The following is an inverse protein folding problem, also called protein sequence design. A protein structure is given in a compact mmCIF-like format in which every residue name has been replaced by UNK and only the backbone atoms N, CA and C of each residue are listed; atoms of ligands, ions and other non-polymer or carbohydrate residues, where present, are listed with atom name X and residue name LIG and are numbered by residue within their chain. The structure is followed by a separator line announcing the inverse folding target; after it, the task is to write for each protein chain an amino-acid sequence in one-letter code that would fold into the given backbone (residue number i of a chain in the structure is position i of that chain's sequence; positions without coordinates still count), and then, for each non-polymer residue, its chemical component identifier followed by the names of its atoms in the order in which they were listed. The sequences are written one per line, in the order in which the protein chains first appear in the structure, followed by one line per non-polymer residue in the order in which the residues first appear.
data_IF_987689720806
#
_entry.id   IF_987689720806
#
_cell.length_a   1.000
_cell.length_b   1.000
_cell.length_c   1.000
_cell.angle_alpha   90.00
_cell.angle_beta   90.00
_cell.angle_gamma   90.00
#
_symmetry.space_group_name_H-M   'P 1'
#
loop_
_entity.id
_entity.type
_entity.pdbx_description
1 polymer ?
#
# COMPACT_ATOMS: atom_id res chain seq x y z
N UNK A 1 -7.28 18.16 4.47
CA UNK A 1 -5.82 18.23 4.77
C UNK A 1 -5.43 17.34 4.99
N UNK A 2 -5.38 16.12 5.35
CA UNK A 2 -4.14 14.57 5.68
C UNK A 2 -3.83 14.47 4.51
N UNK A 3 -4.44 14.64 3.13
CA UNK A 3 -3.92 14.47 1.90
C UNK A 3 -3.57 15.30 1.36
N UNK A 4 -3.22 16.78 1.82
CA UNK A 4 -2.37 18.21 1.44
C UNK A 4 -1.02 17.63 2.16
N UNK A 5 -1.29 17.23 3.00
CA UNK A 5 0.05 16.92 3.71
C UNK A 5 1.45 16.04 3.28
N UNK A 6 0.98 14.99 2.50
CA UNK A 6 1.48 14.25 1.46
C UNK A 6 1.94 14.71 0.66
N UNK A 7 0.61 15.55 -0.19
CA UNK A 7 1.07 16.23 -1.22
C UNK A 7 2.46 17.63 -1.22
N UNK A 8 2.08 18.01 0.27
CA UNK A 8 3.47 18.83 0.31
C UNK A 8 4.60 18.18 0.21
N UNK A 9 4.61 17.19 1.21
CA UNK A 9 5.85 16.76 1.69
C UNK A 9 6.81 15.89 0.58
N UNK A 10 5.67 15.38 -0.76
CA UNK A 10 6.02 15.01 -2.00
C UNK A 10 6.53 16.20 -2.98
N UNK A 11 6.36 17.21 -2.46
CA UNK A 11 6.80 19.02 -3.25
C UNK A 11 8.55 19.02 -2.81
N UNK A 12 8.45 19.09 -1.45
CA UNK A 12 9.46 19.32 -0.85
C UNK A 12 10.34 18.38 -1.15
N UNK A 13 10.34 17.33 -1.86
CA UNK A 13 11.65 16.30 -1.50
C UNK A 13 11.19 16.45 -3.13
N UNK A 14 12.59 15.88 -3.42
CA UNK A 14 12.82 15.51 -5.15
C UNK A 14 12.76 13.93 -5.68
N UNK A 15 11.34 13.59 -5.67
CA UNK A 15 11.26 12.29 -5.75
C UNK A 15 10.61 12.20 -7.10
N UNK A 16 11.32 10.77 -7.67
CA UNK A 16 10.81 10.40 -8.99
C UNK A 16 9.43 10.19 -9.06
N UNK A 17 9.02 9.82 -10.22
CA UNK A 17 7.64 9.44 -11.02
C UNK A 17 7.04 8.03 -9.86
N UNK A 18 7.72 7.27 -9.96
CA UNK A 18 7.98 6.20 -8.92
C UNK A 18 7.19 6.18 -7.63
N UNK A 19 8.01 7.36 -6.74
CA UNK A 19 7.95 7.64 -5.57
C UNK A 19 6.55 8.18 -5.25
N UNK A 20 6.34 9.21 -6.23
CA UNK A 20 5.22 9.68 -5.87
C UNK A 20 4.04 8.98 -6.23
N UNK A 21 4.26 7.76 -7.10
CA UNK A 21 3.36 6.92 -7.19
C UNK A 21 2.59 5.80 -6.10
N UNK A 22 4.14 5.40 -5.56
CA UNK A 22 4.10 4.62 -4.66
C UNK A 22 3.70 5.27 -3.27
N UNK A 23 4.06 6.67 -3.14
CA UNK A 23 3.38 7.26 -1.86
C UNK A 23 1.50 7.79 -1.75
N UNK A 24 1.57 7.93 -3.05
CA UNK A 24 -0.04 8.43 -3.65
C UNK A 24 -1.08 6.82 -2.98
N UNK A 25 -0.50 6.40 -3.67
CA UNK A 25 -1.33 4.62 -3.81
C UNK A 25 -1.04 3.69 -2.18
N UNK A 26 -0.03 3.55 -1.44
CA UNK A 26 0.45 3.28 -0.29
C UNK A 26 -0.78 3.63 1.04
N UNK A 27 -1.23 2.54 1.07
CA UNK A 27 -2.68 3.04 2.15
C UNK A 27 -2.41 2.47 3.65
N UNK A 28 -1.27 2.03 3.58
CA UNK A 28 -0.90 0.99 5.39
C UNK A 28 0.89 1.77 5.32
N UNK A 29 0.84 2.06 7.15
CA UNK A 29 1.74 2.40 7.59
C UNK A 29 2.23 1.78 8.97
N UNK A 30 3.52 0.83 8.85
CA UNK A 30 4.28 0.71 10.74
C UNK A 30 5.50 1.19 10.69
N UNK A 31 5.58 1.56 11.76
CA UNK A 31 7.14 2.27 12.31
C UNK A 31 7.41 3.18 11.37
N UNK A 32 6.23 4.47 11.06
CA UNK A 32 6.66 5.56 10.36
C UNK A 32 6.81 5.38 9.12
N UNK A 33 7.28 3.66 8.56
CA UNK A 33 7.31 3.49 7.08
C UNK A 33 6.25 3.37 6.16
N UNK A 34 5.67 3.90 5.31
CA UNK A 34 4.71 3.45 4.48
C UNK A 34 4.83 1.72 3.33
N UNK A 35 3.96 1.45 2.94
CA UNK A 35 3.85 0.14 2.63
C UNK A 35 2.26 0.46 1.60
N UNK A 36 2.33 -0.58 0.54
CA UNK A 36 1.34 -0.61 -0.20
C UNK A 36 1.06 -2.18 0.00
N UNK A 37 -0.84 -2.56 0.17
CA UNK A 37 -1.39 -3.43 0.12
C UNK A 37 -1.20 -4.34 -0.95
N UNK A 38 -1.45 -5.72 -1.60
CA UNK A 38 -1.30 -6.40 -3.00
C UNK A 38 -2.47 -5.61 -3.85
N UNK A 39 -3.88 -5.12 -2.95
CA UNK A 39 -4.60 -4.33 -3.79
C UNK A 39 -4.37 -3.33 -4.02
N UNK A 40 -3.49 -2.35 -3.01
CA UNK A 40 -2.75 -1.38 -3.24
C UNK A 40 -1.77 -0.86 -4.56
N UNK A 41 -0.68 -1.89 -4.93
CA UNK A 41 -0.39 -2.32 -5.86
C UNK A 41 -0.88 -2.77 -7.91
N UNK A 42 -1.97 -3.15 -7.09
CA UNK A 42 -2.89 -3.83 -8.53
C UNK A 42 -3.52 -2.34 -8.67
N UNK A 43 -4.23 -2.03 -8.02
CA UNK A 43 -4.79 -0.50 -8.28
C UNK A 43 -3.67 0.74 -9.03
N UNK A 44 -2.56 1.34 -8.10
CA UNK A 44 -1.59 1.61 -8.69
C UNK A 44 -0.88 1.12 -10.19
N UNK A 45 -1.52 0.01 -10.79
CA UNK A 45 -0.86 -0.30 -11.70
C UNK A 45 -1.82 -0.28 -13.08
N UNK A 46 -2.78 -0.26 -12.57
CA UNK A 46 -4.41 -0.36 -13.33
C UNK A 46 -5.20 1.58 -12.88
N UNK A 47 -4.77 2.27 -12.24
CA UNK A 47 -5.67 3.03 -11.94
C UNK A 47 -5.05 4.42 -11.98
N UNK A 48 -5.44 5.10 -12.23
CA UNK A 48 -4.80 6.86 -12.44
C UNK A 48 -4.92 7.41 -11.21
N UNK A 49 -5.92 7.47 -10.08
CA UNK A 49 -6.28 7.63 -8.78
C UNK A 49 -6.32 6.67 -8.03
N UNK A 50 -5.98 6.86 -6.43
CA UNK A 50 -6.66 5.84 -5.51
C UNK A 50 -7.89 6.30 -5.48
N UNK A 51 -8.28 5.13 -4.58
CA UNK A 51 -9.67 4.64 -3.89
C UNK A 51 -10.13 6.34 -2.49
N UNK A 52 -11.02 7.17 -3.12
CA UNK A 52 -11.38 7.86 -1.46
C UNK A 52 -11.06 7.43 -0.39
N UNK A 53 -10.00 7.72 0.52
CA UNK A 53 -9.93 7.35 1.90
C UNK A 53 -9.64 8.60 2.90
N UNK A 54 -10.13 8.16 4.25
CA UNK A 54 -9.80 9.10 5.45
C UNK A 54 -8.45 9.24 5.86
N UNK A 55 -7.75 8.29 5.87
CA UNK A 55 -6.12 8.31 6.43
C UNK A 55 -5.54 6.92 5.97
N UNK A 56 -4.52 6.56 6.18
CA UNK A 56 -3.22 5.38 6.04
C UNK A 56 -4.19 4.66 7.10
N UNK A 57 -4.07 3.07 6.84
CA UNK A 57 -4.39 2.58 8.02
C UNK A 57 -2.74 2.10 9.19
N UNK A 58 -2.94 2.60 9.92
CA UNK A 58 -1.48 2.18 11.20
C UNK A 58 -1.73 0.41 11.31
N UNK A 59 -0.31 -0.29 11.36
CA UNK A 59 -0.27 -1.39 11.37
C UNK A 59 0.07 -2.06 12.74
N UNK A 60 -0.60 -2.85 13.27
CA UNK A 60 0.36 -3.27 14.66
C UNK A 60 0.92 -4.99 14.42
N UNK A 61 1.40 -5.24 15.31
CA UNK A 61 2.34 -6.78 15.13
C UNK A 61 1.12 -7.96 15.29
N UNK A 62 -0.29 -7.75 15.53
CA UNK A 62 -0.66 -8.43 15.33
C UNK A 62 -1.48 -8.34 13.74
N UNK A 63 -1.55 -7.37 13.24
CA UNK A 63 -1.42 -6.92 11.79
C UNK A 63 -0.72 -8.08 10.72
N UNK A 64 0.61 -7.73 11.14
CA UNK A 64 1.77 -8.77 10.34
C UNK A 64 1.61 -9.47 10.89
N UNK A 65 1.63 -10.71 12.09
CA UNK A 65 1.43 -11.84 12.13
C UNK A 65 0.13 -12.26 10.84
N UNK A 66 -0.92 -12.13 10.76
CA UNK A 66 -2.00 -12.84 10.04
C UNK A 66 -1.67 -11.96 8.70
N UNK A 67 -0.37 -11.09 7.97
CA UNK A 67 -0.61 -11.16 6.74
C UNK A 67 0.94 -12.12 6.79
N UNK A 68 1.27 -12.17 7.80
CA UNK A 68 2.30 -13.05 7.31
C UNK A 68 1.60 -14.88 6.88
N UNK A 69 0.91 -15.09 8.36
CA UNK A 69 -0.30 -16.30 8.25
C UNK A 69 -1.04 -16.07 7.08
N UNK A 70 -1.30 -15.42 6.32
CA UNK A 70 -2.22 -15.48 5.14
C UNK A 70 -1.63 -15.60 3.82
N UNK A 71 0.49 -15.17 4.01
CA UNK A 71 0.58 -15.02 2.67
C UNK A 71 1.16 -16.78 2.50
N UNK A 72 0.78 -17.04 1.04
CA UNK A 72 0.90 -18.37 0.74
C UNK A 72 2.62 -18.79 0.43
N UNK A 73 3.03 -19.87 0.88
CA UNK A 73 4.44 -20.45 0.63
C UNK A 73 4.56 -20.58 -1.29
N UNK A 74 6.16 -20.27 -1.59
CA UNK A 74 6.25 -20.33 -2.79
C UNK A 74 5.64 -21.16 -3.94
N UNK A 75 5.62 -22.47 -3.41
CA UNK A 75 5.17 -23.71 -4.29
C UNK A 75 3.67 -23.06 -4.52
N UNK A 76 2.98 -22.86 -4.25
CA UNK A 76 1.71 -22.36 -4.42
C UNK A 76 1.39 -20.97 -5.18
N UNK A 77 2.17 -20.57 -5.79
CA UNK A 77 2.24 -19.23 -6.74
C UNK A 77 1.34 -19.59 -7.20
N UNK A 78 0.51 -18.82 -7.89
CA UNK A 78 -0.93 -18.82 -8.94
C UNK A 78 -0.71 -17.04 -9.11
N UNK A 79 -0.93 -17.01 -10.82
CA UNK A 79 -1.87 -15.51 -11.29
C UNK A 79 -2.47 -14.75 -10.66
N UNK A 80 -3.26 -15.36 -9.43
CA UNK A 80 -4.51 -14.62 -8.70
C UNK A 80 -3.81 -14.65 -7.26
N UNK A 81 -2.32 -14.93 -7.14
CA UNK A 81 -2.30 -14.69 -5.57
C UNK A 81 -2.56 -13.33 -5.27
N UNK A 82 -2.22 -12.20 -5.77
CA UNK A 82 -2.65 -10.61 -4.98
C UNK A 82 -4.18 -10.83 -4.97
N UNK A 83 -4.84 -10.93 -6.00
CA UNK A 83 -6.43 -10.89 -5.88
C UNK A 83 -6.72 -11.89 -4.39
N UNK A 84 -5.95 -12.94 -4.38
CA UNK A 84 -6.62 -13.61 -3.63
C UNK A 84 -6.10 -13.58 -1.80
N UNK A 85 -5.17 -12.52 -1.77
CA UNK A 85 -4.97 -12.11 -0.46
C UNK A 85 -5.27 -10.58 -0.36
N UNK A 86 -6.52 -10.02 -1.36
CA UNK A 86 -6.99 -8.52 -1.40
C UNK A 86 -8.22 -8.93 -0.40
N UNK A 87 -8.62 -9.73 0.20
CA UNK A 87 -9.43 -9.68 1.51
C UNK A 87 -9.19 -10.23 3.14
N UNK A 88 -7.76 -10.03 2.95
CA UNK A 88 -6.90 -10.80 4.60
C UNK A 88 -6.52 -9.59 4.87
#
# INVERSE_FOLDING_TARGET
MLLQMDDELVRAVKLTSRERRFIKFASVEYDGQLYMTPQDFLESVVEQEPRPRLKRRQLNNKDLEMIKEATPALNKGSTQMFRTLRDK
#
